data_IF_833006151757
#
_entry.id   IF_833006151757
#
_cell.length_a   1.000
_cell.length_b   1.000
_cell.length_c   1.000
_cell.angle_alpha   90.00
_cell.angle_beta   90.00
_cell.angle_gamma   90.00
#
_symmetry.space_group_name_H-M   'P 1'
#
loop_
_entity.id
_entity.type
_entity.pdbx_description
1 polymer ?
#
# COMPACT_ATOMS: atom_id res chain seq x y z
N UNK A 1 -2.10 5.77 -5.68
CA UNK A 1 -0.92 5.77 -5.73
C UNK A 1 -0.70 7.21 -6.65
N UNK A 2 -0.66 7.16 -7.73
CA UNK A 2 -0.82 8.31 -8.58
C UNK A 2 -1.87 9.45 -8.31
N UNK A 3 -3.16 9.40 -7.71
CA UNK A 3 -3.97 9.95 -7.35
C UNK A 3 -3.53 10.57 -5.84
N UNK A 4 -3.10 9.73 -5.43
CA UNK A 4 -2.04 10.25 -3.33
C UNK A 4 -1.24 11.42 -4.09
N UNK A 5 -0.14 10.92 -4.33
CA UNK A 5 0.58 11.67 -4.76
C UNK A 5 0.43 13.00 -5.23
N UNK A 6 -0.51 13.39 -6.22
CA UNK A 6 -1.39 14.32 -7.17
C UNK A 6 -1.88 15.37 -6.04
N UNK A 7 -2.36 14.61 -5.37
CA UNK A 7 -3.36 15.46 -4.21
C UNK A 7 -2.73 15.54 -3.27
N UNK A 8 -1.44 15.23 -2.97
CA UNK A 8 -0.80 15.58 -1.90
C UNK A 8 0.22 16.88 -2.31
N UNK A 9 0.59 17.33 -3.09
CA UNK A 9 0.67 17.90 -4.28
C UNK A 9 0.12 19.44 -4.22
N UNK A 10 -1.49 18.84 -4.67
CA UNK A 10 -2.15 20.03 -4.61
C UNK A 10 -2.57 20.14 -2.93
N UNK A 11 -2.19 19.83 -2.23
CA UNK A 11 -2.89 20.11 -0.66
C UNK A 11 -2.01 20.55 -0.18
N UNK A 12 -0.57 21.18 -0.83
CA UNK A 12 0.75 21.93 -0.59
C UNK A 12 -0.15 23.20 0.06
N UNK A 13 0.09 23.62 1.69
CA UNK A 13 -0.35 24.87 1.81
C UNK A 13 0.27 25.84 1.29
N UNK A 14 -0.17 26.95 0.96
CA UNK A 14 -0.11 27.73 0.26
C UNK A 14 1.07 28.88 0.96
N UNK A 15 0.20 29.00 2.69
CA UNK A 15 0.82 29.62 3.37
C UNK A 15 2.99 29.29 3.56
N UNK A 16 2.84 27.61 3.15
CA UNK A 16 4.39 27.27 3.14
C UNK A 16 4.88 27.97 2.73
N UNK A 17 4.22 27.97 0.96
CA UNK A 17 4.62 28.63 -0.55
C UNK A 17 5.00 30.03 -0.52
N UNK A 18 4.32 30.50 0.18
CA UNK A 18 4.37 31.92 0.28
C UNK A 18 5.50 32.33 1.39
N UNK A 19 5.93 31.22 2.64
CA UNK A 19 7.21 31.79 3.33
C UNK A 19 8.13 31.35 2.65
N UNK A 20 8.20 30.09 1.89
CA UNK A 20 8.82 29.93 0.79
C UNK A 20 9.80 31.07 -0.14
N UNK A 21 8.50 31.74 -0.96
CA UNK A 21 9.01 33.09 -1.48
C UNK A 21 9.25 33.85 -0.59
N UNK A 22 9.27 34.63 0.38
CA UNK A 22 9.67 35.32 1.68
C UNK A 22 10.80 34.93 1.75
N UNK A 23 11.35 33.82 2.11
CA UNK A 23 12.58 33.59 2.28
C UNK A 23 13.65 33.01 1.26
N UNK A 24 13.33 33.48 -0.05
CA UNK A 24 14.08 33.47 -1.17
C UNK A 24 14.89 32.17 -1.52
N UNK A 25 14.14 31.04 -0.97
CA UNK A 25 14.16 30.25 -1.76
C UNK A 25 14.45 29.81 -2.94
N UNK A 26 15.56 28.53 -3.57
CA UNK A 26 15.61 28.30 -4.83
C UNK A 26 14.50 27.22 -5.16
N UNK A 27 14.44 27.14 -6.59
CA UNK A 27 13.41 25.71 -7.17
C UNK A 27 13.95 24.58 -6.57
N UNK A 28 15.38 24.19 -5.97
CA UNK A 28 15.90 23.10 -5.97
C UNK A 28 15.22 23.44 -4.43
N UNK A 29 15.69 23.70 -3.42
CA UNK A 29 15.66 23.63 -1.85
C UNK A 29 14.23 24.01 -1.48
N UNK A 30 13.11 24.89 -2.49
CA UNK A 30 11.63 24.53 -2.72
C UNK A 30 11.03 23.00 -2.88
N UNK A 31 11.62 22.46 -3.29
CA UNK A 31 10.95 20.97 -4.00
C UNK A 31 11.65 20.45 -2.81
N UNK A 32 12.73 20.14 -2.30
CA UNK A 32 13.14 18.99 -1.30
C UNK A 32 13.06 19.38 -0.23
N UNK A 33 12.72 21.07 0.45
CA UNK A 33 12.19 20.93 1.85
C UNK A 33 10.74 21.19 2.10
N UNK A 34 10.53 21.54 0.71
CA UNK A 34 8.83 21.69 1.30
C UNK A 34 7.91 20.77 0.45
N UNK A 35 7.82 20.43 -0.95
CA UNK A 35 6.96 19.57 -1.40
C UNK A 35 7.37 18.05 -1.05
N UNK A 36 8.64 17.86 -0.91
CA UNK A 36 8.95 16.26 -0.37
C UNK A 36 8.69 15.96 0.62
N UNK A 37 8.49 17.09 1.89
CA UNK A 37 8.27 16.40 3.30
C UNK A 37 6.77 16.71 3.35
N UNK A 38 6.43 17.58 2.26
CA UNK A 38 4.63 17.60 2.61
C UNK A 38 3.74 16.22 1.61
N UNK A 39 4.45 15.75 0.51
CA UNK A 39 3.82 14.82 -0.63
C UNK A 39 4.11 13.10 0.41
N UNK A 40 5.47 13.26 1.00
CA UNK A 40 6.00 12.57 1.65
C UNK A 40 4.92 10.90 2.83
N UNK A 41 3.99 11.97 3.26
CA UNK A 41 2.73 11.32 4.22
C UNK A 41 1.95 10.49 3.14
N UNK A 42 1.49 11.15 2.23
CA UNK A 42 0.54 11.43 0.78
C UNK A 42 0.82 9.99 0.04
N UNK A 43 2.18 9.72 0.23
CA UNK A 43 3.45 8.67 -1.06
C UNK A 43 3.27 7.53 -0.15
N UNK A 44 3.05 7.26 0.78
CA UNK A 44 3.34 6.02 2.39
C UNK A 44 1.57 5.84 2.03
N UNK A 45 0.60 6.33 2.45
CA UNK A 45 -0.27 6.52 1.93
C UNK A 45 -0.76 6.02 0.95
N UNK A 46 -0.39 6.20 0.25
CA UNK A 46 -0.46 5.05 -1.49
C UNK A 46 -0.11 4.02 -1.57
N UNK A 47 1.02 4.12 -1.20
CA UNK A 47 2.26 2.56 -0.95
C UNK A 47 1.33 1.53 -0.27
N UNK A 48 0.51 1.96 0.74
CA UNK A 48 -0.40 0.91 1.52
C UNK A 48 -1.49 0.40 0.68
N UNK A 49 -1.84 1.19 0.41
CA UNK A 49 -3.53 0.88 -0.69
C UNK A 49 -3.04 -0.06 -1.95
N UNK A 50 -1.64 0.27 -2.38
CA UNK A 50 -1.51 -0.38 -3.85
C UNK A 50 -0.77 -1.50 -3.01
N UNK A 51 -0.01 -2.15 -2.25
CA UNK A 51 0.36 -3.00 -1.64
C UNK A 51 -0.91 -4.03 -0.89
N UNK A 52 -1.80 -3.36 -0.48
CA UNK A 52 -3.38 -4.11 -0.26
C UNK A 52 -3.81 -4.92 -1.24
N UNK A 53 -4.03 -3.39 -2.62
CA UNK A 53 -4.39 -4.61 -3.69
C UNK A 53 -3.11 -5.55 -4.57
N UNK A 54 -2.19 -4.95 -4.66
CA UNK A 54 -1.23 -5.95 -5.38
C UNK A 54 -1.28 -7.29 -4.59
N UNK A 55 -1.65 -7.44 -3.05
CA UNK A 55 -1.52 -9.04 -2.39
C UNK A 55 -2.64 -9.58 -2.72
N UNK A 56 -3.92 -8.84 -3.10
CA UNK A 56 -4.92 -9.58 -3.55
C UNK A 56 -4.90 -10.26 -4.77
N UNK A 57 -4.61 -9.21 -6.14
CA UNK A 57 -4.43 -9.77 -7.18
C UNK A 57 -3.08 -10.68 -7.36
N UNK A 58 -2.38 -10.74 -6.31
CA UNK A 58 -1.18 -11.98 -6.41
C UNK A 58 -2.24 -13.55 -6.08
N UNK A 59 -2.87 -13.53 -4.87
CA UNK A 59 -3.54 -14.53 -4.77
C UNK A 59 -4.55 -14.95 -5.94
N UNK A 60 -5.68 -13.50 -6.66
CA UNK A 60 -5.94 -14.36 -7.69
C UNK A 60 -5.55 -14.76 -8.69
N UNK A 61 -4.18 -14.12 -9.18
CA UNK A 61 -3.51 -15.01 -10.32
C UNK A 61 -2.57 -16.26 -9.86
N UNK A 62 -1.99 -16.71 -8.96
CA UNK A 62 -2.46 -17.74 -8.11
C UNK A 62 -3.37 -18.51 -8.30
N UNK A 63 -4.67 -18.27 -8.07
CA UNK A 63 -6.19 -19.18 -8.49
C UNK A 63 -5.83 -19.50 -9.58
N UNK A 64 -5.29 -18.84 -11.00
CA UNK A 64 -5.30 -18.85 -12.33
C UNK A 64 -4.17 -19.84 -12.90
N UNK A 65 -3.40 -19.80 -12.43
CA UNK A 65 -1.76 -20.17 -12.49
C UNK A 65 -1.57 -21.43 -12.01
N UNK A 66 -2.56 -21.78 -11.03
CA UNK A 66 -2.08 -23.42 -10.32
C UNK A 66 -0.60 -23.82 -10.00
N UNK A 67 0.00 -22.28 -9.67
CA UNK A 67 1.30 -23.22 -8.91
C UNK A 67 1.49 -23.99 -8.44
N UNK A 68 2.41 -25.16 -8.09
CA UNK A 68 2.51 -26.37 -7.16
C UNK A 68 2.14 -26.04 -5.15
N UNK A 69 2.78 -24.95 -5.32
CA UNK A 69 3.05 -24.46 -3.46
C UNK A 69 2.72 -23.55 -3.31
N UNK A 70 1.38 -23.26 -4.00
CA UNK A 70 0.79 -21.73 -3.37
C UNK A 70 -0.96 -21.87 -2.31
N UNK A 71 -1.28 -20.65 -2.01
CA UNK A 71 -2.38 -20.85 -1.05
C UNK A 71 -3.68 -20.97 -1.88
N UNK A 72 -3.87 -19.77 -3.14
CA UNK A 72 -4.50 -19.87 -4.58
C UNK A 72 -5.00 -20.91 -5.09
N UNK A 73 -3.77 -21.90 -5.01
CA UNK A 73 -4.05 -23.06 -5.48
C UNK A 73 -4.84 -24.00 -4.78
N UNK A 74 -4.19 -24.28 -3.67
CA UNK A 74 -4.82 -25.31 -2.55
C UNK A 74 -6.52 -24.51 -2.26
N UNK A 75 -7.00 -23.37 -2.52
CA UNK A 75 -8.43 -23.20 -2.28
C UNK A 75 -8.93 -23.64 -3.82
N UNK A 76 -8.10 -23.48 -4.44
CA UNK A 76 -9.26 -24.11 -6.14
C UNK A 76 -9.17 -25.56 -6.22
N UNK A 77 -8.01 -26.03 -5.48
CA UNK A 77 -8.60 -27.47 -5.40
C UNK A 77 -9.64 -27.96 -3.97
N UNK A 78 -9.54 -27.26 -2.83
CA UNK A 78 -10.90 -27.32 -2.22
C UNK A 78 -12.15 -26.83 -2.81
N UNK A 79 -12.34 -26.08 -3.36
CA UNK A 79 -13.30 -25.83 -4.54
C UNK A 79 -13.95 -27.29 -5.51
N UNK A 80 -12.82 -27.83 -6.10
CA UNK A 80 -12.93 -28.45 -7.18
C UNK A 80 -13.63 -29.68 -6.73
N UNK A 81 -12.93 -30.05 -5.03
CA UNK A 81 -13.28 -31.89 -4.67
C UNK A 81 -14.51 -31.55 -4.08
N UNK A 82 -15.03 -30.09 -3.98
CA UNK A 82 -16.63 -30.10 -2.96
C UNK A 82 -15.90 -30.06 -1.30
N UNK A 83 -14.63 -29.42 -1.06
CA UNK A 83 -14.58 -30.15 0.20
C UNK A 83 -14.80 -28.94 1.31
N UNK A 84 -15.49 -28.34 1.59
CA UNK A 84 -16.11 -26.91 1.94
C UNK A 84 -15.25 -27.01 3.35
N UNK A 85 -14.99 -27.79 4.25
CA UNK A 85 -13.70 -28.01 5.15
C UNK A 85 -12.91 -26.92 5.25
N UNK A 86 -12.29 -27.63 3.98
CA UNK A 86 -11.07 -26.86 3.55
C UNK A 86 -10.75 -25.38 3.07
N UNK A 87 -11.36 -25.82 2.31
CA UNK A 87 -12.35 -23.91 1.85
C UNK A 87 -12.32 -23.17 2.87
N UNK A 88 -13.25 -23.42 3.51
CA UNK A 88 -13.41 -22.46 4.97
C UNK A 88 -12.01 -22.58 5.48
N UNK A 89 -11.38 -23.30 5.73
CA UNK A 89 -9.77 -23.33 6.25
C UNK A 89 -8.72 -22.18 5.34
N UNK A 90 -8.92 -22.34 3.83
CA UNK A 90 -7.90 -21.72 3.31
C UNK A 90 -8.74 -20.02 3.07
N UNK A 91 -9.80 -19.90 3.01
CA UNK A 91 -10.24 -18.21 3.35
C UNK A 91 -9.86 -17.64 4.25
N UNK A 92 -10.01 -18.43 5.81
CA UNK A 92 -9.62 -17.46 6.61
C UNK A 92 -7.99 -17.48 6.70
N UNK A 93 -7.50 -18.53 6.03
CA UNK A 93 -6.21 -18.12 6.28
C UNK A 93 -5.72 -17.06 5.38
N UNK A 94 -6.03 -17.06 4.10
CA UNK A 94 -5.69 -16.17 3.41
C UNK A 94 -6.12 -14.57 3.81
N UNK A 95 -7.53 -13.78 4.42
CA UNK A 95 -8.02 -13.55 5.11
C UNK A 95 -6.49 -12.80 6.59
N UNK A 96 -6.30 -14.16 7.39
CA UNK A 96 -5.58 -13.50 8.48
C UNK A 96 -4.12 -13.48 7.87
N UNK A 97 -3.77 -13.76 6.96
CA UNK A 97 -2.62 -13.31 6.26
C UNK A 97 -2.74 -11.86 5.58
N UNK A 98 -3.65 -11.74 4.66
CA UNK A 98 -4.09 -10.26 4.19
C UNK A 98 -4.21 -9.09 5.34
N UNK A 99 -4.67 -9.06 6.59
CA UNK A 99 -4.46 -8.84 7.88
C UNK A 99 -2.95 -8.87 8.16
N UNK A 100 -2.42 -9.76 8.55
CA UNK A 100 -0.62 -9.54 8.94
C UNK A 100 0.14 -8.79 8.21
N UNK A 101 -0.28 -9.01 6.86
CA UNK A 101 0.97 -8.05 5.88
C UNK A 101 0.33 -6.44 5.75
N UNK A 102 -1.14 -6.44 6.02
CA UNK A 102 -1.79 -4.56 6.09
C UNK A 102 -1.27 -4.29 7.57
N UNK A 103 -1.50 -4.74 8.53
CA UNK A 103 -1.09 -4.55 9.66
C UNK A 103 0.79 -4.12 9.87
N UNK A 104 1.63 -5.45 9.15
CA UNK A 104 2.71 -5.35 9.45
C UNK A 104 3.21 -4.31 8.44
N UNK A 105 2.48 -3.47 7.27
CA UNK A 105 2.87 -2.61 6.53
C UNK A 105 2.65 -0.92 7.09
N UNK A 106 1.39 -0.66 8.01
CA UNK A 106 0.97 0.17 8.36
C UNK A 106 2.21 0.52 10.25
N UNK A 107 2.41 -0.67 10.40
CA UNK A 107 3.49 -0.76 11.54
C UNK A 107 5.04 0.27 11.40
N UNK A 108 5.34 -0.28 10.28
CA UNK A 108 6.71 -0.23 9.41
C UNK A 108 6.19 0.92 8.85
N UNK A 109 5.42 1.55 8.38
CA UNK A 109 5.14 3.10 7.94
C UNK A 109 5.58 4.29 8.80
N UNK A 110 4.53 3.71 9.99
CA UNK A 110 4.38 4.48 11.78
C UNK A 110 5.81 5.01 11.70
N UNK A 111 6.71 3.70 11.89
CA UNK A 111 7.86 3.59 12.52
C UNK A 111 8.85 4.43 11.88
N UNK A 112 8.56 4.96 10.65
CA UNK A 112 9.56 5.78 9.55
C UNK A 112 9.02 7.29 9.62
N UNK A 113 7.67 6.90 10.05
CA UNK A 113 6.92 8.54 9.90
C UNK A 113 7.49 9.45 11.44
N UNK A 114 7.78 8.25 12.21
CA UNK A 114 8.65 8.73 13.45
C UNK A 114 9.79 9.29 13.65
N UNK A 115 10.52 8.78 12.74
CA UNK A 115 12.18 8.56 12.25
C UNK A 115 13.04 10.10 12.09
#
# INVERSE_FOLDING_TARGET
MWANVSEGIHQTDKGLLEMARLFGFTKRRLVTKVYVPGVLPYFFAGCTTALGLAWKAGIAAEILSLPKHAVGTQLYYSKLYLETTDLFAWTVAVILMSMALEKLLVVLLNRIKSA
#
